data_IF_274096431004
#
_entry.id   IF_274096431004
#
_cell.length_a   1.000
_cell.length_b   1.000
_cell.length_c   1.000
_cell.angle_alpha   90.00
_cell.angle_beta   90.00
_cell.angle_gamma   90.00
#
_symmetry.space_group_name_H-M   'P 1'
#
loop_
_entity.id
_entity.type
_entity.pdbx_description
1 polymer ?
#
# COMPACT_ATOMS: atom_id res chain seq x y z
N UNK A 1 -24.85 -15.81 12.14
CA UNK A 1 -23.36 -16.83 11.35
C UNK A 1 -22.75 -15.85 10.27
N UNK A 2 -21.42 -16.38 9.67
CA UNK A 2 -20.29 -15.24 9.02
C UNK A 2 -20.70 -16.29 7.74
N UNK A 3 -20.66 -15.41 6.21
CA UNK A 3 -20.25 -16.31 4.77
C UNK A 3 -18.87 -16.26 4.69
N UNK A 4 -18.37 -15.27 4.79
CA UNK A 4 -17.06 -14.76 4.42
C UNK A 4 -16.46 -13.80 4.94
N UNK A 5 -14.87 -14.13 5.18
CA UNK A 5 -13.89 -13.38 5.77
C UNK A 5 -13.48 -12.85 4.93
N UNK A 6 -13.41 -11.70 4.89
CA UNK A 6 -12.27 -10.56 3.76
C UNK A 6 -11.31 -10.23 4.58
N UNK A 7 -9.89 -10.04 4.36
CA UNK A 7 -8.57 -9.94 4.83
C UNK A 7 -8.03 -10.69 5.89
N UNK A 8 -7.92 -10.48 7.19
CA UNK A 8 -7.20 -10.86 8.43
C UNK A 8 -5.78 -11.77 8.24
N UNK A 9 -5.01 -11.28 6.78
CA UNK A 9 -3.86 -11.52 6.58
C UNK A 9 -3.06 -10.60 7.44
N UNK A 10 -3.00 -9.16 7.20
CA UNK A 10 -1.75 -8.19 6.83
C UNK A 10 -2.53 -7.09 8.02
N UNK A 11 -3.63 -6.83 8.20
CA UNK A 11 -4.28 -5.10 8.53
C UNK A 11 -5.67 -5.81 9.49
N UNK A 12 -6.11 -5.91 8.09
CA UNK A 12 -8.10 -6.08 9.31
C UNK A 12 -8.43 -6.98 8.51
N UNK A 13 -9.28 -7.45 9.11
CA UNK A 13 -10.69 -8.27 8.77
C UNK A 13 -11.78 -8.05 8.93
N UNK A 14 -13.03 -7.97 7.85
CA UNK A 14 -13.94 -8.02 7.97
C UNK A 14 -15.16 -8.99 7.48
N UNK A 15 -16.53 -9.03 7.78
CA UNK A 15 -17.49 -10.23 7.86
C UNK A 15 -18.86 -10.03 6.92
N UNK A 16 -18.82 -10.76 6.30
CA UNK A 16 -20.06 -10.90 5.37
C UNK A 16 -21.10 -11.75 5.90
N UNK A 17 -22.09 -11.14 5.99
CA UNK A 17 -23.62 -12.25 6.41
C UNK A 17 -24.06 -12.62 5.65
N UNK A 18 -24.95 -13.44 6.11
CA UNK A 18 -25.84 -15.07 5.29
C UNK A 18 -26.51 -14.32 3.97
N UNK A 19 -26.65 -12.61 3.88
CA UNK A 19 -27.54 -12.19 2.95
C UNK A 19 -26.39 -11.56 2.23
N UNK A 20 -25.69 -11.31 2.15
CA UNK A 20 -23.80 -11.11 1.47
C UNK A 20 -24.06 -9.65 1.92
N UNK A 21 -24.47 -8.95 2.98
CA UNK A 21 -24.50 -7.77 3.28
C UNK A 21 -22.50 -7.86 4.12
N UNK A 22 -22.09 -7.16 4.19
CA UNK A 22 -20.66 -6.70 5.50
C UNK A 22 -21.49 -6.48 6.41
N UNK A 23 -21.24 -6.91 7.68
CA UNK A 23 -21.85 -6.65 8.89
C UNK A 23 -20.96 -5.64 9.39
N UNK A 24 -22.22 -4.49 9.78
CA UNK A 24 -21.75 -3.51 10.34
C UNK A 24 -22.57 -3.12 11.96
N UNK A 25 -23.42 -4.21 11.71
CA UNK A 25 -24.37 -4.21 13.46
C UNK A 25 -25.01 -2.74 13.89
N UNK A 26 -25.13 -2.57 14.38
CA UNK A 26 -26.11 -1.20 15.48
C UNK A 26 -24.76 0.51 15.31
N UNK A 27 -25.26 1.01 15.30
CA UNK A 27 -24.76 2.42 15.47
C UNK A 27 -23.12 2.46 16.57
N UNK A 28 -23.39 1.61 17.23
CA UNK A 28 -21.87 1.50 18.10
C UNK A 28 -21.41 -0.10 18.12
N UNK A 29 -21.82 -0.76 17.34
CA UNK A 29 -21.24 -1.85 16.59
C UNK A 29 -19.89 -1.93 16.61
N UNK A 30 -18.85 -2.83 17.16
CA UNK A 30 -17.69 -3.00 16.48
C UNK A 30 -17.29 -4.59 15.64
N UNK A 31 -17.39 -4.04 14.12
CA UNK A 31 -17.54 -5.24 12.97
C UNK A 31 -16.04 -5.48 12.30
N UNK A 32 -15.48 -4.93 12.41
CA UNK A 32 -14.15 -4.93 11.55
C UNK A 32 -12.94 -5.29 12.73
N UNK A 33 -12.46 -6.23 12.45
CA UNK A 33 -11.34 -6.49 13.60
C UNK A 33 -9.90 -6.26 12.92
N UNK A 34 -9.23 -5.28 13.42
CA UNK A 34 -7.84 -4.58 13.24
C UNK A 34 -6.71 -5.68 13.79
N UNK A 35 -6.11 -6.06 13.51
CA UNK A 35 -4.37 -6.81 13.77
C UNK A 35 -3.78 -6.02 14.51
N UNK A 36 -2.69 -6.63 15.41
CA UNK A 36 -1.74 -5.47 15.95
C UNK A 36 -0.85 -5.00 15.16
N UNK A 37 -0.27 -3.70 15.49
CA UNK A 37 0.32 -3.04 14.21
C UNK A 37 1.58 -2.23 15.36
N UNK A 38 2.63 -3.30 15.22
CA UNK A 38 3.98 -3.54 16.32
C UNK A 38 4.60 -1.88 15.69
N UNK A 39 4.51 -1.27 14.77
CA UNK A 39 5.20 -0.08 14.15
C UNK A 39 4.46 0.99 14.77
N UNK A 40 3.48 0.78 15.13
CA UNK A 40 2.17 1.82 15.59
C UNK A 40 1.81 1.46 17.21
N UNK A 41 2.24 0.86 17.61
CA UNK A 41 1.85 0.08 19.02
C UNK A 41 0.52 0.44 19.03
N UNK A 42 -0.33 -0.36 18.13
CA UNK A 42 -1.74 -0.39 18.11
C UNK A 42 -2.12 -2.15 18.45
N UNK A 43 -2.71 -2.47 19.78
CA UNK A 43 -3.37 -3.39 19.90
C UNK A 43 -4.17 -4.22 18.81
N UNK A 44 -4.40 -5.66 18.51
CA UNK A 44 -5.40 -6.09 18.12
C UNK A 44 -6.72 -5.79 18.56
N UNK A 45 -8.14 -5.38 17.83
CA UNK A 45 -9.05 -5.33 18.52
C UNK A 45 -10.57 -4.87 17.67
N UNK A 46 -11.51 -4.96 17.64
CA UNK A 46 -12.43 -4.68 17.41
C UNK A 46 -13.10 -2.98 16.75
N UNK A 47 -13.33 -2.84 16.02
CA UNK A 47 -13.65 -1.39 15.80
C UNK A 47 -14.56 -0.88 14.63
N UNK A 48 -15.01 0.19 14.79
CA UNK A 48 -16.42 0.41 13.96
C UNK A 48 -16.32 0.59 12.63
N UNK A 49 -17.13 0.21 12.11
CA UNK A 49 -17.16 0.14 10.32
C UNK A 49 -18.07 0.35 9.62
N UNK A 50 -18.65 1.15 8.94
CA UNK A 50 -19.74 1.95 8.62
C UNK A 50 -21.17 1.28 9.71
N UNK A 51 -20.80 1.35 10.79
CA UNK A 51 -21.75 1.11 12.07
C UNK A 51 -22.95 1.58 11.72
N UNK A 52 -24.19 0.85 11.56
CA UNK A 52 -25.56 1.01 11.71
C UNK A 52 -26.14 1.12 10.13
N UNK A 53 -25.49 0.76 9.00
CA UNK A 53 -25.30 1.09 7.81
C UNK A 53 -25.22 -0.34 7.11
N UNK A 54 -26.73 -0.39 5.91
CA UNK A 54 -26.50 -1.57 5.40
C UNK A 54 -25.92 -1.63 4.13
N UNK A 55 -24.39 -2.21 4.28
CA UNK A 55 -23.12 -2.27 3.15
C UNK A 55 -23.20 -3.53 2.24
N UNK A 56 -23.46 -3.41 0.99
CA UNK A 56 -23.92 -4.66 0.50
C UNK A 56 -21.73 -4.55 -0.15
N UNK A 57 -21.44 -6.51 -0.06
CA UNK A 57 -20.47 -6.91 -0.43
C UNK A 57 -19.56 -6.45 -1.88
N UNK A 58 -18.58 -5.66 -2.07
CA UNK A 58 -18.49 -4.92 -3.53
C UNK A 58 -17.05 -5.90 -3.93
N UNK A 59 -16.35 -5.98 -2.31
CA UNK A 59 -15.19 -5.96 -2.80
C UNK A 59 -14.50 -7.65 -3.57
N UNK A 60 -15.50 -8.04 -3.89
CA UNK A 60 -15.25 -9.56 -4.43
C UNK A 60 -14.63 -9.13 -5.87
N UNK A 61 -14.46 -7.87 -6.56
CA UNK A 61 -13.80 -6.71 -7.42
C UNK A 61 -12.16 -7.47 -7.52
N UNK A 62 -12.25 -6.98 -6.09
CA UNK A 62 -10.30 -7.21 -5.80
C UNK A 62 -9.81 -8.72 -5.17
N UNK A 63 -10.92 -9.35 -4.98
CA UNK A 63 -10.76 -10.42 -3.55
C UNK A 63 -10.84 -11.46 -3.92
N UNK A 64 -11.61 -11.71 -5.45
CA UNK A 64 -12.37 -13.12 -5.89
C UNK A 64 -11.10 -13.09 -7.48
N UNK A 65 -11.56 -14.54 -7.80
CA UNK A 65 -11.30 -15.05 -9.12
C UNK A 65 -11.89 -15.37 -10.15
N UNK A 66 -12.00 -14.26 -11.30
CA UNK A 66 -13.01 -14.86 -12.48
C UNK A 66 -14.38 -13.99 -12.57
N UNK A 67 -14.06 -12.54 -11.66
CA UNK A 67 -15.18 -11.68 -11.00
C UNK A 67 -15.72 -11.04 -12.10
N UNK A 68 -17.07 -11.02 -12.16
CA UNK A 68 -18.02 -10.04 -13.43
C UNK A 68 -18.86 -9.22 -12.68
N UNK A 69 -18.71 -8.23 -13.05
CA UNK A 69 -19.76 -7.05 -12.79
C UNK A 69 -20.96 -6.98 -12.87
N UNK A 70 -21.68 -8.58 -12.67
CA UNK A 70 -22.92 -9.17 -13.06
C UNK A 70 -24.18 -9.72 -12.26
N UNK A 71 -24.95 -9.79 -11.87
CA UNK A 71 -25.83 -10.45 -11.29
C UNK A 71 -25.38 -10.65 -9.34
N UNK A 72 -25.67 -11.75 -9.10
CA UNK A 72 -25.19 -12.05 -7.48
C UNK A 72 -24.48 -13.25 -7.22
N UNK A 73 -23.85 -13.31 -6.89
CA UNK A 73 -23.34 -14.66 -6.03
C UNK A 73 -23.79 -15.64 -5.46
N UNK A 74 -24.69 -16.93 -5.52
CA UNK A 74 -25.47 -17.60 -5.32
C UNK A 74 -27.07 -17.03 -5.04
N UNK A 75 -27.57 -16.11 -5.56
CA UNK A 75 -28.40 -15.28 -5.74
C UNK A 75 -28.76 -14.32 -4.35
N UNK A 76 -27.83 -13.92 -3.74
CA UNK A 76 -27.54 -12.95 -2.60
C UNK A 76 -27.65 -11.53 -2.67
N UNK A 77 -28.57 -10.87 -2.88
CA UNK A 77 -28.63 -9.83 -3.42
C UNK A 77 -27.21 -8.53 -2.60
N UNK A 78 -27.03 -8.92 -1.57
CA UNK A 78 -25.77 -8.26 -1.07
C UNK A 78 -24.23 -8.54 -1.56
N UNK A 79 -24.22 -9.65 -2.15
CA UNK A 79 -23.04 -10.11 -3.07
C UNK A 79 -22.89 -9.32 -4.25
N UNK A 80 -22.07 -7.95 -5.15
CA UNK A 80 -22.41 -7.49 -5.74
C UNK A 80 -21.74 -7.78 -6.98
N UNK A 81 -22.35 -8.91 -7.81
CA UNK A 81 -21.10 -9.32 -9.00
C UNK A 81 -21.40 -11.06 -8.57
N UNK A 82 -20.28 -11.14 -9.33
CA UNK A 82 -20.33 -13.05 -9.53
C UNK A 82 -18.81 -13.73 -9.51
N UNK A 83 -18.32 -14.81 -9.38
CA UNK A 83 -17.34 -15.56 -9.25
C UNK A 83 -16.87 -16.77 -9.65
N UNK A 84 -15.61 -17.10 -10.28
CA UNK A 84 -15.60 -18.16 -10.14
C UNK A 84 -14.96 -18.97 -8.77
N UNK A 85 -13.82 -18.97 -8.52
CA UNK A 85 -13.13 -19.12 -6.86
C UNK A 85 -13.32 -17.74 -6.27
N UNK A 86 -12.68 -18.28 -4.79
CA UNK A 86 -12.27 -17.38 -3.83
C UNK A 86 -11.17 -17.04 -3.90
N UNK A 87 -10.61 -15.80 -3.22
CA UNK A 87 -9.27 -15.24 -2.78
C UNK A 87 -8.88 -15.11 -4.59
N UNK A 88 -7.68 -14.30 -4.81
CA UNK A 88 -6.73 -13.75 -5.80
C UNK A 88 -6.29 -15.02 -6.29
N UNK A 89 -6.69 -16.02 -7.42
CA UNK A 89 -5.91 -17.07 -7.78
C UNK A 89 -5.16 -16.80 -9.02
N UNK A 90 -4.15 -18.45 -9.50
CA UNK A 90 -3.91 -17.85 -11.04
C UNK A 90 -4.56 -17.19 -12.08
N UNK A 91 -5.30 -17.78 -12.36
CA UNK A 91 -6.25 -17.25 -13.36
C UNK A 91 -6.83 -15.66 -13.32
N UNK A 92 -6.59 -15.12 -12.17
CA UNK A 92 -6.99 -13.44 -12.06
C UNK A 92 -5.30 -13.14 -12.73
N UNK A 93 -4.35 -13.53 -12.84
CA UNK A 93 -3.40 -12.79 -13.67
C UNK A 93 -2.94 -13.65 -15.25
N UNK A 94 -3.22 -14.86 -15.48
CA UNK A 94 -2.91 -15.31 -16.49
C UNK A 94 -4.12 -16.77 -16.99
N UNK A 95 -5.16 -15.54 -16.99
CA UNK A 95 -6.45 -15.92 -17.28
C UNK A 95 -7.13 -17.76 -17.24
N UNK A 96 -8.19 -17.67 -17.85
CA UNK A 96 -8.52 -19.22 -17.72
C UNK A 96 -7.61 -19.94 -18.22
N UNK A 97 -7.01 -21.55 -17.22
CA UNK A 97 -6.43 -22.21 -17.50
C UNK A 97 -7.08 -23.62 -18.15
N UNK A 98 -8.02 -23.69 -18.42
CA UNK A 98 -8.59 -24.76 -18.66
C UNK A 98 -8.02 -25.36 -19.92
N UNK A 99 -7.92 -24.94 -21.23
CA UNK A 99 -6.94 -25.52 -22.26
C UNK A 99 -5.51 -25.96 -22.21
N UNK A 100 -4.91 -25.10 -21.30
CA UNK A 100 -3.46 -25.37 -20.54
C UNK A 100 -3.51 -26.59 -20.28
N UNK A 101 -4.27 -26.79 -18.96
CA UNK A 101 -4.35 -28.09 -18.26
C UNK A 101 -4.66 -29.22 -18.89
N UNK A 102 -5.41 -29.19 -20.42
CA UNK A 102 -5.66 -30.12 -21.42
C UNK A 102 -4.68 -30.47 -22.22
N UNK A 103 -3.63 -29.76 -22.36
CA UNK A 103 -2.53 -29.81 -23.55
C UNK A 103 -1.25 -28.69 -23.00
N UNK A 104 -0.56 -28.68 -21.85
CA UNK A 104 0.04 -27.32 -21.51
C UNK A 104 1.10 -27.55 -22.51
N UNK A 105 1.75 -28.39 -22.97
CA UNK A 105 3.14 -28.29 -24.06
C UNK A 105 2.19 -27.71 -25.34
N UNK A 106 1.05 -27.20 -25.59
CA UNK A 106 0.43 -26.53 -26.64
C UNK A 106 0.18 -25.21 -26.55
N UNK A 107 -0.66 -25.05 -25.51
CA UNK A 107 -1.40 -23.89 -24.88
C UNK A 107 -0.72 -23.49 -23.29
N UNK A 108 -0.02 -22.46 -23.44
CA UNK A 108 1.02 -21.75 -22.61
C UNK A 108 -0.03 -21.18 -21.79
N UNK A 109 -0.24 -20.62 -20.44
CA UNK A 109 -0.78 -19.92 -19.79
C UNK A 109 -0.16 -18.33 -20.37
N UNK A 110 -1.12 -17.15 -20.59
CA UNK A 110 -0.72 -15.85 -20.80
C UNK A 110 0.00 -15.35 -19.94
N UNK A 111 1.45 -14.51 -20.12
CA UNK A 111 1.86 -14.28 -19.02
C UNK A 111 1.95 -12.84 -18.94
N UNK A 112 1.03 -12.11 -19.15
CA UNK A 112 0.76 -10.89 -18.47
C UNK A 112 2.08 -9.70 -17.21
N UNK A 113 2.60 -9.05 -17.69
CA UNK A 113 3.22 -8.08 -17.14
C UNK A 113 3.07 -6.68 -16.58
N UNK A 114 2.18 -6.39 -17.22
CA UNK A 114 1.75 -4.87 -17.35
C UNK A 114 1.08 -4.67 -15.86
N UNK A 115 1.55 -3.08 -15.88
CA UNK A 115 1.27 -3.04 -14.30
C UNK A 115 -0.19 -2.31 -14.55
N UNK A 116 -0.89 -1.97 -15.79
CA UNK A 116 -2.40 -2.02 -15.84
C UNK A 116 -3.24 -3.54 -15.08
N UNK A 117 -2.75 -4.84 -15.20
CA UNK A 117 -3.51 -5.57 -14.51
C UNK A 117 -3.08 -6.18 -12.97
N UNK A 118 -2.56 -4.89 -12.76
CA UNK A 118 -2.11 -5.25 -11.15
C UNK A 118 -3.33 -4.68 -10.41
N UNK A 119 -3.11 -2.87 -11.49
CA UNK A 119 -4.34 -1.68 -11.64
C UNK A 119 -5.39 -2.11 -11.56
N UNK A 120 -6.30 -3.05 -11.72
CA UNK A 120 -7.07 -3.85 -11.73
C UNK A 120 -7.61 -4.13 -10.56
N UNK A 121 -6.75 -4.01 -9.23
CA UNK A 121 -6.92 -4.27 -7.66
C UNK A 121 -6.62 -3.39 -7.08
N UNK A 122 -5.29 -2.89 -7.29
CA UNK A 122 -4.38 -1.50 -6.92
C UNK A 122 -4.71 -0.72 -7.24
N UNK A 123 -5.64 -0.27 -7.81
CA UNK A 123 -6.41 1.09 -7.85
C UNK A 123 -7.71 1.95 -7.00
N UNK A 124 -7.49 2.92 -7.03
CA UNK A 124 -9.16 3.24 -7.20
C UNK A 124 -9.86 4.26 -8.01
N UNK A 125 -10.57 5.37 -7.90
CA UNK A 125 -11.57 6.16 -8.56
C UNK A 125 -10.62 6.47 -9.73
N UNK A 126 -9.49 6.51 -9.68
CA UNK A 126 -8.63 7.61 -10.21
C UNK A 126 -7.55 7.13 -10.18
N UNK A 127 -6.73 7.03 -12.22
CA UNK A 127 -5.12 6.38 -11.96
C UNK A 127 -4.53 8.16 -11.79
N UNK A 128 -5.25 8.88 -11.88
CA UNK A 128 -4.24 10.07 -11.78
C UNK A 128 -4.27 11.23 -10.59
N UNK A 129 -5.08 10.70 -9.57
CA UNK A 129 -5.45 11.35 -7.99
C UNK A 129 -5.17 10.52 -7.09
N UNK A 130 -3.72 10.47 -6.31
CA UNK A 130 -4.01 9.63 -5.06
C UNK A 130 -4.51 9.94 -3.69
N UNK A 131 -5.96 9.34 -3.94
CA UNK A 131 -7.18 9.79 -2.71
C UNK A 131 -6.25 9.80 -1.36
N UNK A 132 -6.89 10.40 -0.74
CA UNK A 132 -6.15 10.64 0.96
C UNK A 132 -7.38 11.03 1.96
N UNK A 133 -7.25 10.46 3.08
CA UNK A 133 -8.29 10.98 4.10
C UNK A 133 -7.41 10.57 5.09
N UNK A 134 -7.86 11.55 6.47
CA UNK A 134 -7.36 11.57 7.88
C UNK A 134 -5.78 12.20 7.62
N UNK A 135 -5.51 12.63 7.20
CA UNK A 135 -3.90 12.81 6.86
C UNK A 135 -3.13 11.73 6.04
N UNK A 136 -3.67 10.59 5.39
CA UNK A 136 -3.41 9.52 4.90
C UNK A 136 -3.45 9.05 3.48
N UNK A 137 -2.80 8.62 2.70
CA UNK A 137 -3.17 8.33 1.61
C UNK A 137 -4.42 6.79 1.85
N UNK A 138 -5.28 6.55 1.12
CA UNK A 138 -6.07 5.20 1.24
C UNK A 138 -5.41 4.11 0.57
N UNK A 139 -5.16 2.84 1.30
CA UNK A 139 -4.51 1.78 0.35
C UNK A 139 -5.40 1.46 -1.00
N UNK A 140 -4.74 0.61 -1.31
CA UNK A 140 -5.03 0.23 -2.76
C UNK A 140 -4.86 1.29 -3.84
N UNK A 141 -3.54 2.09 -4.34
CA UNK A 141 -3.68 3.01 -4.59
C UNK A 141 -2.27 2.72 -5.50
N UNK A 142 -2.06 1.48 -5.63
CA UNK A 142 -0.14 1.83 -5.78
C UNK A 142 0.17 1.97 -7.15
N UNK A 143 -0.56 1.51 -7.77
CA UNK A 143 -0.88 2.46 -9.36
C UNK A 143 -1.07 3.43 -9.86
N UNK A 144 -2.01 4.35 -8.89
CA UNK A 144 -1.84 5.43 -9.12
C UNK A 144 -0.57 6.31 -8.68
N UNK A 145 -0.32 5.68 -7.69
CA UNK A 145 1.42 6.15 -7.00
C UNK A 145 2.21 5.93 -7.62
N UNK A 146 2.31 5.34 -8.32
CA UNK A 146 3.86 4.95 -9.43
C UNK A 146 3.43 5.53 -10.73
N UNK A 147 2.40 5.63 -11.14
CA UNK A 147 2.09 6.65 -11.92
C UNK A 147 2.53 8.17 -11.88
N UNK A 148 1.67 8.42 -11.00
CA UNK A 148 2.16 10.24 -10.43
C UNK A 148 3.21 10.34 -9.88
N UNK A 149 4.36 9.29 -10.05
CA UNK A 149 5.89 9.40 -9.63
C UNK A 149 6.41 9.64 -10.52
N UNK A 150 7.98 9.86 -10.54
CA UNK A 150 8.97 9.59 -11.47
C UNK A 150 9.38 8.41 -11.92
N UNK A 151 8.52 7.35 -11.45
CA UNK A 151 8.49 5.64 -12.21
C UNK A 151 7.20 5.04 -12.74
N UNK A 152 6.48 6.56 -13.05
CA UNK A 152 5.19 5.94 -13.99
C UNK A 152 5.69 4.69 -15.47
N UNK A 153 6.99 4.87 -15.63
CA UNK A 153 7.39 3.70 -16.81
C UNK A 153 7.55 2.48 -16.64
N UNK A 154 7.84 1.78 -15.13
CA UNK A 154 8.51 1.02 -14.67
C UNK A 154 7.40 0.35 -14.17
N UNK A 155 7.17 -1.26 -14.21
CA UNK A 155 5.77 -2.15 -14.21
C UNK A 155 6.34 -2.23 -12.68
N UNK A 156 5.21 -3.26 -12.39
CA UNK A 156 4.93 -3.31 -10.85
C UNK A 156 5.95 -4.65 -10.73
N UNK A 157 6.31 -5.82 -11.55
CA UNK A 157 7.13 -6.70 -11.96
C UNK A 157 8.26 -6.67 -11.98
N UNK A 158 8.85 -5.12 -12.48
CA UNK A 158 10.33 -4.79 -12.29
C UNK A 158 10.96 -4.93 -11.29
N UNK A 159 10.09 -4.59 -10.48
CA UNK A 159 10.54 -4.08 -8.44
C UNK A 159 10.04 -5.79 -7.69
N UNK A 160 8.74 -6.30 -8.13
CA UNK A 160 8.25 -7.41 -7.47
C UNK A 160 8.11 -8.77 -8.03
N UNK A 161 8.05 -9.51 -7.37
CA UNK A 161 7.60 -10.95 -7.40
C UNK A 161 6.18 -11.15 -7.50
N UNK A 162 5.61 -11.32 -8.42
CA UNK A 162 4.23 -11.66 -8.13
C UNK A 162 3.53 -13.13 -7.60
N UNK A 163 4.53 -13.98 -7.45
CA UNK A 163 4.29 -15.61 -6.62
C UNK A 163 4.56 -14.90 -5.75
N UNK A 164 5.05 -14.03 -4.60
CA UNK A 164 5.80 -14.10 -3.27
C UNK A 164 4.93 -13.12 -2.25
N UNK A 165 4.62 -13.21 -1.27
CA UNK A 165 3.77 -12.16 -0.17
C UNK A 165 5.13 -11.04 -0.05
N UNK A 166 4.60 -9.76 -0.12
CA UNK A 166 5.06 -8.78 0.18
C UNK A 166 5.47 -8.66 2.19
N UNK A 167 4.40 -9.50 3.07
CA UNK A 167 4.34 -9.33 3.99
C UNK A 167 4.74 -10.27 4.84
N UNK A 168 4.54 -11.54 4.10
CA UNK A 168 5.16 -12.77 5.17
C UNK A 168 6.08 -13.58 3.93
N UNK A 169 6.03 -13.22 3.02
CA UNK A 169 7.67 -13.75 2.46
C UNK A 169 8.85 -13.39 2.78
N UNK A 170 9.83 -14.33 2.71
CA UNK A 170 10.95 -14.46 3.42
C UNK A 170 12.68 -13.46 2.53
N UNK A 171 11.58 -12.22 2.12
CA UNK A 171 12.16 -11.44 1.22
C UNK A 171 12.82 -11.70 0.15
N UNK A 172 11.95 -12.44 -0.53
CA UNK A 172 12.09 -12.54 -1.88
C UNK A 172 10.76 -12.22 -2.78
N UNK A 173 10.50 -11.13 -2.25
CA UNK A 173 9.16 -10.50 -2.99
C UNK A 173 9.72 -9.47 -3.61
N UNK A 174 11.13 -9.02 -3.49
CA UNK A 174 11.94 -7.70 -3.95
C UNK A 174 12.88 -8.23 -5.23
N UNK A 175 12.54 -8.15 -6.35
CA UNK A 175 13.42 -8.95 -7.46
C UNK A 175 15.06 -7.76 -7.55
N UNK A 176 14.75 -6.67 -7.47
CA UNK A 176 15.59 -5.36 -8.00
C UNK A 176 15.75 -4.22 -7.04
N UNK A 177 16.83 -4.31 -6.27
CA UNK A 177 17.15 -3.16 -5.44
C UNK A 177 17.29 -2.26 -5.72
N UNK A 178 17.35 -0.90 -5.00
CA UNK A 178 16.84 0.39 -5.67
C UNK A 178 18.47 0.86 -6.05
N UNK A 179 19.80 -0.21 -5.38
CA UNK A 179 20.65 0.88 -5.73
C UNK A 179 21.76 -0.61 -6.69
N UNK A 180 20.64 -1.33 -7.78
CA UNK A 180 21.15 -1.49 -8.64
C UNK A 180 20.66 -0.80 -9.94
N UNK A 181 20.13 0.12 -9.80
CA UNK A 181 19.80 1.32 -10.86
C UNK A 181 20.26 2.42 -10.02
N UNK A 182 20.31 2.71 -8.92
CA UNK A 182 20.79 4.22 -8.31
C UNK A 182 21.99 4.00 -7.29
N UNK A 183 23.09 3.63 -8.53
CA UNK A 183 23.97 3.22 -7.86
C UNK A 183 25.03 4.47 -7.55
N UNK A 184 24.99 6.01 -8.01
CA UNK A 184 25.36 7.20 -7.67
C UNK A 184 24.79 7.95 -6.59
N UNK A 185 23.57 7.61 -5.99
CA UNK A 185 22.85 7.76 -5.02
C UNK A 185 22.81 7.18 -3.65
N UNK A 186 23.45 5.82 -4.02
CA UNK A 186 23.38 4.85 -2.93
C UNK A 186 25.49 5.33 -2.94
N UNK A 187 26.02 5.00 -3.40
CA UNK A 187 27.73 5.57 -3.30
C UNK A 187 27.60 7.25 -2.63
N UNK A 188 26.70 7.95 -2.53
CA UNK A 188 27.15 9.75 -2.57
C UNK A 188 25.71 10.09 -1.59
N UNK A 189 26.20 9.97 -0.56
CA UNK A 189 24.76 10.45 0.36
C UNK A 189 25.21 10.81 1.92
N UNK A 190 24.83 12.33 1.79
CA UNK A 190 24.72 12.91 3.34
C UNK A 190 25.13 12.01 4.60
N UNK A 191 24.44 11.24 4.73
CA UNK A 191 24.51 10.17 5.91
C UNK A 191 25.41 8.72 4.86
N UNK A 192 26.50 7.97 4.86
CA UNK A 192 26.71 7.08 4.57
C UNK A 192 27.06 6.00 5.27
N UNK A 193 27.27 5.96 6.67
CA UNK A 193 27.03 4.93 7.58
C UNK A 193 26.20 4.40 7.80
N UNK A 194 24.47 4.98 7.41
CA UNK A 194 23.41 4.17 6.99
C UNK A 194 22.87 2.43 7.94
N UNK A 195 23.61 2.81 9.64
CA UNK A 195 23.10 1.83 10.32
C UNK A 195 21.60 1.39 11.02
N UNK A 196 20.82 2.24 10.70
CA UNK A 196 19.87 2.16 11.14
C UNK A 196 18.39 2.52 10.00
N UNK A 197 19.14 2.94 8.73
CA UNK A 197 17.88 3.25 7.61
C UNK A 197 18.47 2.71 6.31
N UNK A 198 17.11 2.11 5.31
CA UNK A 198 17.03 1.54 3.84
C UNK A 198 16.68 2.68 3.32
N UNK A 199 16.79 2.60 1.93
CA UNK A 199 16.48 3.55 0.80
C UNK A 199 14.65 3.88 0.88
N UNK A 200 13.96 2.69 1.33
CA UNK A 200 12.45 2.54 1.86
C UNK A 200 11.72 3.66 2.75
N UNK A 201 12.78 3.81 3.58
CA UNK A 201 12.35 3.97 5.26
C UNK A 201 12.18 5.75 4.89
N UNK A 202 12.79 6.27 4.03
CA UNK A 202 12.46 7.83 3.72
C UNK A 202 11.80 7.85 2.04
N UNK A 203 11.95 7.09 1.17
CA UNK A 203 12.00 7.02 -0.17
C UNK A 203 10.22 6.25 0.03
N UNK A 204 10.15 5.18 0.32
CA UNK A 204 8.59 4.42 0.59
C UNK A 204 7.94 4.71 1.68
N UNK A 205 7.96 5.84 2.87
CA UNK A 205 7.50 5.89 4.19
C UNK A 205 6.16 5.38 4.23
N UNK A 206 5.74 5.23 5.55
CA UNK A 206 4.54 4.46 5.60
C UNK A 206 3.50 5.74 5.79
N UNK A 207 2.90 6.20 4.57
CA UNK A 207 2.42 7.27 4.42
C UNK A 207 0.57 6.77 4.34
N UNK A 208 0.76 5.55 4.10
CA UNK A 208 -0.93 4.57 3.84
C UNK A 208 -1.28 3.96 4.40
N UNK A 209 -2.90 4.05 4.46
CA UNK A 209 -3.19 3.57 5.86
C UNK A 209 -4.05 2.76 4.83
N UNK A 210 -4.54 1.36 5.72
CA UNK A 210 -5.44 0.15 5.77
C UNK A 210 -6.26 0.21 6.40
N UNK A 211 -5.67 -0.44 7.80
CA UNK A 211 -6.34 -0.49 9.14
C UNK A 211 -6.30 0.72 10.09
N UNK A 212 -4.88 1.03 10.17
CA UNK A 212 -4.57 1.60 11.42
C UNK A 212 -3.60 3.06 11.07
N UNK A 213 -3.59 4.03 11.71
CA UNK A 213 -2.51 4.97 11.30
C UNK A 213 -2.52 6.08 12.46
N UNK A 214 -1.36 6.66 12.76
CA UNK A 214 -1.11 7.91 13.83
C UNK A 214 -0.61 9.06 13.52
N UNK A 215 -0.86 10.20 13.36
CA UNK A 215 -1.03 11.62 13.02
C UNK A 215 0.22 11.84 13.94
N UNK A 216 0.54 11.42 15.10
CA UNK A 216 1.49 11.88 16.19
C UNK A 216 2.71 10.84 15.44
N UNK A 217 2.60 9.87 15.08
CA UNK A 217 3.48 9.40 14.55
C UNK A 217 4.10 9.44 13.07
N UNK A 218 3.64 10.31 12.45
CA UNK A 218 3.70 10.45 11.20
C UNK A 218 3.51 9.02 9.94
N UNK A 219 2.84 8.36 10.58
CA UNK A 219 2.93 6.83 10.02
C UNK A 219 1.67 6.13 10.44
N UNK A 220 0.70 5.67 8.67
CA UNK A 220 0.31 4.49 8.79
C UNK A 220 0.68 3.18 8.40
N UNK A 221 -0.14 2.32 8.14
CA UNK A 221 0.76 1.01 8.02
C UNK A 221 0.91 0.17 7.16
N UNK A 222 0.65 0.84 5.80
CA UNK A 222 1.49 0.95 4.77
C UNK A 222 2.12 1.53 3.96
N UNK A 223 3.44 1.31 3.31
CA UNK A 223 4.53 1.86 2.60
C UNK A 223 3.88 2.51 1.38
N UNK A 224 3.53 3.61 0.71
CA UNK A 224 3.70 4.76 -0.02
C UNK A 224 4.52 3.72 -1.47
N UNK A 225 3.85 4.48 -2.82
CA UNK A 225 5.29 3.87 -3.67
C UNK A 225 4.87 4.96 -4.48
N UNK A 226 5.09 6.87 -3.66
CA UNK A 226 5.77 8.16 -4.36
C UNK A 226 7.09 7.66 -3.69
N UNK A 227 8.50 8.16 -4.49
CA UNK A 227 9.63 7.61 -4.38
C UNK A 227 10.40 8.92 -4.24
N UNK A 228 10.18 10.13 -4.64
CA UNK A 228 11.16 11.49 -4.88
C UNK A 228 10.49 12.39 -3.39
N UNK A 229 11.73 12.41 -2.77
CA UNK A 229 11.33 13.95 -1.91
C UNK A 229 11.52 15.03 -2.04
N UNK A 230 10.52 16.18 -1.78
CA UNK A 230 10.74 17.28 -2.11
C UNK A 230 10.58 17.81 -0.23
N UNK A 231 12.01 18.71 -0.81
CA UNK A 231 12.61 18.71 0.51
C UNK A 231 11.66 19.88 1.38
N UNK A 232 11.38 20.99 -0.09
CA UNK A 232 10.81 22.27 0.23
C UNK A 232 9.29 22.52 0.10
N UNK A 233 8.51 21.01 0.12
CA UNK A 233 7.14 20.87 -0.09
C UNK A 233 6.61 21.37 1.49
N UNK A 234 5.78 22.06 1.45
CA UNK A 234 4.84 22.33 2.76
C UNK A 234 4.13 21.58 3.59
N UNK A 235 3.15 20.33 2.62
CA UNK A 235 2.50 19.66 2.68
C UNK A 235 2.53 17.97 1.73
N UNK A 236 2.34 17.02 2.31
CA UNK A 236 1.85 15.95 1.56
C UNK A 236 1.10 16.00 1.28
N UNK A 237 -0.43 16.68 1.43
CA UNK A 237 -1.56 16.57 1.05
C UNK A 237 -1.98 17.72 0.43
N UNK A 238 -3.23 18.16 -0.40
CA UNK A 238 -3.51 19.29 -0.93
C UNK A 238 -4.25 19.97 0.23
N UNK A 239 -4.69 21.20 0.05
CA UNK A 239 -5.34 22.03 1.19
C UNK A 239 -6.71 21.84 1.69
N UNK A 240 -7.45 20.64 1.18
CA UNK A 240 -8.87 19.67 1.80
C UNK A 240 -8.61 18.40 2.28
N UNK A 241 -7.05 18.25 2.21
CA UNK A 241 -6.48 17.21 2.31
C UNK A 241 -7.19 15.65 2.04
N UNK A 242 -7.59 15.83 0.92
CA UNK A 242 -8.44 14.80 -0.10
C UNK A 242 -7.72 14.11 -0.95
N UNK A 243 -6.60 14.68 -1.75
CA UNK A 243 -5.16 13.84 -2.33
C UNK A 243 -3.71 14.15 -2.26
N UNK A 244 -3.26 13.41 -2.32
CA UNK A 244 -1.57 12.88 -1.97
C UNK A 244 -0.74 14.03 -3.03
N UNK A 245 -0.19 14.92 -2.88
CA UNK A 245 1.36 15.22 -4.15
C UNK A 245 1.90 14.01 -4.91
N UNK A 246 2.53 14.20 -5.31
CA UNK A 246 3.28 13.27 -6.17
C UNK A 246 4.58 12.99 -5.82
N UNK A 247 4.95 13.51 -4.84
CA UNK A 247 6.44 13.59 -3.93
C UNK A 247 6.14 12.98 -2.47
N UNK A 248 7.03 12.61 -1.68
CA UNK A 248 7.46 12.66 -0.49
C UNK A 248 7.75 13.71 0.02
N UNK A 249 7.18 14.24 1.03
CA UNK A 249 7.28 15.90 1.94
C UNK A 249 8.09 14.95 3.07
N UNK A 250 9.05 16.16 3.72
CA UNK A 250 10.02 15.84 5.00
C UNK A 250 9.48 15.45 6.28
N UNK A 251 8.12 15.95 6.29
CA UNK A 251 7.51 15.52 7.54
C UNK A 251 6.97 14.21 7.57
N UNK A 252 6.69 13.05 6.25
CA UNK A 252 6.26 11.54 6.24
C UNK A 252 7.81 11.46 5.91
N UNK A 253 8.47 11.42 5.21
CA UNK A 253 10.44 10.68 4.66
C UNK A 253 11.27 11.15 6.54
N UNK A 254 10.98 11.69 7.19
CA UNK A 254 11.89 11.81 8.24
C UNK A 254 11.11 11.45 9.82
N UNK A 255 9.68 12.45 10.34
CA UNK A 255 9.42 12.17 11.44
C UNK A 255 8.93 11.56 11.80
N UNK A 256 8.71 10.51 10.57
CA UNK A 256 8.28 8.53 11.60
C UNK A 256 9.26 8.63 12.57
N UNK A 257 10.86 8.65 12.11
CA UNK A 257 11.84 8.70 13.17
C UNK A 257 11.85 10.03 14.01
N UNK A 258 11.85 10.83 13.53
CA UNK A 258 12.39 12.44 14.27
C UNK A 258 11.42 13.00 14.42
N UNK A 259 10.45 12.26 15.65
CA UNK A 259 9.38 12.82 16.54
C UNK A 259 9.64 12.44 17.54
N UNK A 260 8.43 12.62 18.83
CA UNK A 260 8.66 12.35 20.00
C UNK A 260 8.03 11.01 20.12
N UNK A 261 7.53 10.65 19.41
CA UNK A 261 7.12 9.17 19.44
C UNK A 261 8.03 8.13 18.05
N UNK A 262 8.53 8.88 17.70
CA UNK A 262 9.58 8.16 16.81
C UNK A 262 11.16 7.35 17.32
N UNK A 263 11.76 6.77 16.46
CA UNK A 263 12.58 6.24 17.59
C UNK A 263 14.38 6.98 17.58
N UNK A 264 14.25 8.19 16.95
CA UNK A 264 15.68 8.85 16.63
C UNK A 264 15.10 10.21 17.33
N UNK A 265 16.44 11.09 17.60
CA UNK A 265 16.48 11.95 18.23
C UNK A 265 15.22 13.37 17.55
N UNK A 266 14.77 13.69 18.45
CA UNK A 266 13.41 15.02 17.60
C UNK A 266 14.41 16.12 17.25
N UNK A 267 14.06 16.21 15.85
CA UNK A 267 14.17 17.53 14.92
C UNK A 267 13.71 18.61 14.16
N UNK A 268 13.99 19.94 14.46
CA UNK A 268 13.02 20.34 13.56
C UNK A 268 12.71 20.91 12.41
N UNK A 269 11.84 21.38 12.00
CA UNK A 269 11.33 21.08 10.79
C UNK A 269 12.90 22.01 9.78
N UNK A 270 13.61 22.47 9.99
CA UNK A 270 14.33 23.61 9.09
C UNK A 270 15.45 22.58 9.36
N UNK A 271 15.50 22.02 10.08
CA UNK A 271 17.10 20.76 10.11
C UNK A 271 16.80 19.84 9.56
N UNK A 272 15.58 19.21 9.39
CA UNK A 272 15.42 17.74 8.08
C UNK A 272 15.24 18.27 7.25
N UNK A 273 14.83 19.85 6.83
CA UNK A 273 14.95 20.47 5.34
C UNK A 273 16.27 20.46 5.06
N UNK A 274 17.39 21.05 5.77
CA UNK A 274 18.57 21.35 5.89
C UNK A 274 19.02 19.64 5.11
N UNK A 275 19.30 18.71 6.07
CA UNK A 275 20.05 17.44 5.86
C UNK A 275 18.74 16.71 4.34
N UNK A 276 17.73 17.00 3.85
CA UNK A 276 17.35 16.28 3.35
C UNK A 276 17.95 17.52 1.80
N UNK A 277 17.90 18.47 1.76
CA UNK A 277 18.19 19.23 0.74
C UNK A 277 20.09 19.00 0.26
N UNK A 278 20.14 18.72 -1.13
CA UNK A 278 20.88 17.98 -1.45
C UNK A 278 21.88 16.29 -1.14
N UNK A 279 20.90 15.78 -0.34
CA UNK A 279 21.19 14.57 0.30
C UNK A 279 22.25 13.73 0.00
N UNK A 280 21.99 13.63 -1.92
CA UNK A 280 23.11 13.05 -2.78
C UNK A 280 23.61 13.59 -3.38
N UNK A 281 24.16 14.82 -3.52
CA UNK A 281 25.21 15.86 -3.80
C UNK A 281 26.52 15.42 -3.37
N UNK A 282 27.39 15.56 -4.55
CA UNK A 282 28.46 14.39 -4.21
C UNK A 282 29.97 15.38 -3.53
N UNK A 283 29.34 16.60 -3.09
CA UNK A 283 30.52 17.32 -2.38
C UNK A 283 30.03 17.61 -0.67
N UNK A 284 28.58 16.68 -0.94
CA UNK A 284 28.19 16.63 0.54
C UNK A 284 28.14 15.45 1.26
N UNK A 285 28.83 14.41 0.55
CA UNK A 285 28.52 12.78 0.88
C UNK A 285 29.63 12.92 2.39
N UNK A 286 28.96 12.31 3.42
CA UNK A 286 29.57 12.03 5.09
C UNK A 286 29.43 12.94 5.49
N UNK A 287 29.08 14.65 4.77
CA UNK A 287 28.71 15.60 5.84
C UNK A 287 27.79 15.48 7.07
N UNK A 288 27.26 14.61 7.05
CA UNK A 288 26.18 13.95 8.62
C UNK A 288 26.23 12.70 9.21
N UNK A 289 27.37 12.33 9.16
CA UNK A 289 27.43 10.84 10.22
C UNK A 289 28.29 11.72 11.14
N UNK A 290 28.87 12.62 11.62
CA UNK A 290 29.56 13.06 13.00
C UNK A 290 28.63 14.15 13.37
N UNK A 291 27.61 14.23 13.42
CA UNK A 291 26.26 15.29 13.77
C UNK A 291 25.58 14.90 14.73
#
# INVERSE_FOLDING_TARGET
DILYVIGGYGWMARFVDKEGNLITGDEAALTQYNLENKTLKTDAGFVAFHAGEEVPFDCAQCHTTGYIPKGNQDGLTGLIGTWVEDNVGCENCHGPGSNHVNSPYLVSMPVLRDAESCGTCHSRTSMNVVEAHDGFIDHNQQYAEVFSSKKRVMDCVDCHNPHESTKYGDGVDVKADCEGCHFDQDNYQKINDRKHAGCVDCHMPRITTSAVASTERFSGDMRTHIFAINPNAKSQFNKDGSAASPYVAVEFACKGCHSELGRAPVLEDARLIEVATGFHDRDLAGSENER
#
